data_IF_461247794650
#
_entry.id   IF_461247794650
#
_cell.length_a   1.000
_cell.length_b   1.000
_cell.length_c   1.000
_cell.angle_alpha   90.00
_cell.angle_beta   90.00
_cell.angle_gamma   90.00
#
_symmetry.space_group_name_H-M   'P 1'
#
loop_
_entity.id
_entity.type
_entity.pdbx_description
1 polymer ?
#
# COMPACT_ATOMS: atom_id res chain seq x y z
N UNK A 1 44.99 -24.38 3.02
CA UNK A 1 45.68 -23.39 4.27
C UNK A 1 45.02 -22.35 3.99
N UNK A 2 44.39 -22.24 5.11
CA UNK A 2 43.34 -21.06 5.52
C UNK A 2 44.61 -19.85 5.86
N UNK A 3 44.13 -18.68 5.01
CA UNK A 3 45.18 -17.65 5.34
C UNK A 3 44.51 -16.46 6.26
N UNK A 4 44.58 -15.86 7.24
CA UNK A 4 43.92 -14.89 8.31
C UNK A 4 45.04 -13.70 8.24
N UNK A 5 44.07 -12.63 7.49
CA UNK A 5 44.78 -11.61 7.62
C UNK A 5 43.90 -10.58 8.86
N UNK A 6 44.76 -9.64 9.84
CA UNK A 6 44.28 -8.92 10.20
C UNK A 6 44.50 -7.74 9.87
N UNK A 7 43.18 -6.72 9.90
CA UNK A 7 43.29 -5.61 9.12
C UNK A 7 43.29 -4.52 10.56
N UNK A 8 44.07 -3.45 10.99
CA UNK A 8 44.18 -2.22 11.61
C UNK A 8 43.13 -1.34 11.35
N UNK A 9 42.20 -1.52 11.73
CA UNK A 9 40.89 -0.29 11.25
C UNK A 9 41.10 1.42 12.10
N UNK A 10 42.01 1.36 13.16
CA UNK A 10 42.25 2.57 13.68
C UNK A 10 43.01 3.74 13.06
N UNK A 11 43.99 3.39 11.94
CA UNK A 11 45.10 4.04 11.34
C UNK A 11 43.82 4.22 9.29
N UNK A 12 42.97 3.05 9.31
CA UNK A 12 42.15 3.33 8.13
C UNK A 12 41.12 4.43 8.29
N UNK A 13 40.53 4.13 9.56
CA UNK A 13 39.48 4.86 9.82
C UNK A 13 39.80 6.12 10.20
N UNK A 14 41.02 6.70 10.98
CA UNK A 14 41.39 7.99 11.10
C UNK A 14 41.71 9.04 9.85
N UNK A 15 41.77 8.10 8.47
CA UNK A 15 42.49 8.96 7.49
C UNK A 15 41.23 9.25 6.41
N UNK A 16 39.73 8.34 7.16
CA UNK A 16 38.80 8.87 5.95
C UNK A 16 37.53 9.47 6.77
N UNK A 17 37.09 9.11 8.27
CA UNK A 17 36.44 9.52 9.11
C UNK A 17 36.80 10.64 9.65
N UNK A 18 35.85 11.99 9.67
CA UNK A 18 35.78 12.74 11.14
C UNK A 18 36.05 12.74 11.97
N UNK A 19 36.51 13.31 13.16
CA UNK A 19 36.86 12.92 14.85
C UNK A 19 34.89 13.22 15.41
N UNK A 20 34.36 13.70 14.64
CA UNK A 20 32.75 14.40 15.31
C UNK A 20 32.01 14.22 14.17
N UNK A 21 31.15 13.60 14.56
CA UNK A 21 29.97 13.75 13.20
C UNK A 21 28.56 13.96 13.79
N UNK A 22 28.03 15.78 13.48
CA UNK A 22 26.75 16.26 13.16
C UNK A 22 25.59 15.65 13.47
N UNK A 23 24.62 15.78 13.94
CA UNK A 23 23.54 15.40 13.99
C UNK A 23 22.20 16.21 14.13
N UNK A 24 21.57 17.15 12.92
CA UNK A 24 20.08 17.61 13.34
C UNK A 24 19.24 16.72 13.82
N UNK A 25 18.70 17.00 15.18
CA UNK A 25 17.51 16.55 15.48
C UNK A 25 16.13 16.53 15.70
N UNK A 26 15.28 16.23 15.07
CA UNK A 26 13.41 16.68 15.44
C UNK A 26 13.00 16.00 16.88
N UNK A 27 12.27 16.81 17.47
CA UNK A 27 11.51 16.58 18.56
C UNK A 27 11.08 15.10 18.95
N UNK A 28 10.89 14.47 18.20
CA UNK A 28 10.85 12.91 18.28
C UNK A 28 11.98 11.77 17.77
N UNK A 29 13.16 12.17 17.48
CA UNK A 29 14.43 11.65 17.24
C UNK A 29 15.30 11.72 18.33
N UNK A 30 16.59 10.40 18.16
CA UNK A 30 17.28 10.09 18.85
C UNK A 30 18.30 9.95 18.44
N UNK A 31 19.76 9.81 18.84
CA UNK A 31 20.77 9.29 18.56
C UNK A 31 20.54 7.67 18.75
N UNK A 32 20.76 6.93 17.64
CA UNK A 32 21.00 5.45 17.96
C UNK A 32 21.76 4.76 18.80
N UNK A 33 20.99 3.93 19.95
CA UNK A 33 21.75 3.48 20.77
C UNK A 33 22.32 1.64 20.15
N UNK A 34 22.21 1.00 19.27
CA UNK A 34 22.85 0.21 18.86
C UNK A 34 24.15 0.97 18.01
N UNK A 35 23.98 1.84 17.54
CA UNK A 35 25.83 2.11 16.55
C UNK A 35 26.16 3.50 17.36
N UNK A 36 25.48 4.15 18.28
CA UNK A 36 25.69 5.20 18.97
C UNK A 36 26.49 6.48 18.39
N UNK A 37 25.24 6.76 16.82
CA UNK A 37 25.63 8.20 15.97
C UNK A 37 25.91 7.68 14.71
N UNK A 38 26.51 6.66 14.83
CA UNK A 38 27.53 6.11 13.30
C UNK A 38 26.65 5.52 12.21
N UNK A 39 25.82 5.46 12.50
CA UNK A 39 24.63 4.51 11.21
C UNK A 39 25.31 3.60 10.61
N UNK A 40 26.26 2.62 11.30
CA UNK A 40 26.78 1.61 11.02
C UNK A 40 27.28 0.51 11.84
N UNK A 41 27.17 -0.77 11.53
CA UNK A 41 27.45 -2.00 12.73
C UNK A 41 28.76 -2.66 12.18
N UNK A 42 29.30 -3.88 12.30
CA UNK A 42 30.19 -4.42 12.41
C UNK A 42 29.23 -5.66 12.23
N UNK A 43 29.33 -6.28 11.14
CA UNK A 43 28.33 -7.58 10.72
C UNK A 43 29.42 -8.63 9.97
N UNK A 44 29.19 -9.70 10.48
CA UNK A 44 29.97 -10.79 9.76
C UNK A 44 29.17 -11.71 9.28
N UNK A 45 29.74 -11.78 7.68
CA UNK A 45 29.11 -12.35 6.47
C UNK A 45 29.41 -13.63 6.67
N UNK A 46 29.17 -14.53 6.87
CA UNK A 46 28.81 -16.25 6.63
C UNK A 46 29.32 -16.70 5.66
N UNK A 47 30.35 -17.60 5.29
CA UNK A 47 30.59 -17.81 4.19
C UNK A 47 31.23 -19.65 3.79
N UNK A 48 31.22 -19.89 3.25
CA UNK A 48 31.78 -21.13 2.92
C UNK A 48 33.23 -21.12 2.07
N UNK A 49 34.06 -22.39 1.96
CA UNK A 49 34.94 -22.26 0.93
C UNK A 49 34.79 -23.99 -0.06
N UNK A 50 34.57 -23.54 -1.05
CA UNK A 50 34.41 -24.65 -2.33
C UNK A 50 35.29 -26.05 -2.03
N UNK A 51 36.45 -25.82 -1.55
CA UNK A 51 37.22 -26.86 -1.47
C UNK A 51 37.50 -27.40 0.21
N UNK A 52 36.88 -26.82 0.87
CA UNK A 52 36.85 -27.09 2.45
C UNK A 52 36.49 -28.41 3.01
N UNK A 53 37.39 -29.61 3.26
CA UNK A 53 37.03 -30.50 3.23
C UNK A 53 37.36 -30.94 5.02
N UNK A 54 37.84 -30.16 5.91
CA UNK A 54 38.18 -30.05 7.20
C UNK A 54 36.68 -30.36 7.80
N UNK A 55 36.79 -31.09 9.39
CA UNK A 55 35.80 -31.77 9.98
C UNK A 55 35.03 -30.59 10.63
N UNK A 56 35.12 -29.28 10.49
CA UNK A 56 34.16 -27.73 10.65
C UNK A 56 33.51 -27.57 9.32
N UNK A 57 34.16 -27.60 8.41
CA UNK A 57 33.29 -26.85 7.22
C UNK A 57 32.17 -28.54 6.74
N UNK A 58 32.84 -29.55 7.00
CA UNK A 58 31.93 -30.95 7.20
C UNK A 58 30.64 -30.87 7.91
N UNK A 59 30.24 -29.85 8.97
CA UNK A 59 29.73 -30.05 9.98
C UNK A 59 28.72 -28.81 9.95
N UNK A 60 29.67 -27.65 9.23
CA UNK A 60 28.91 -26.84 9.68
C UNK A 60 28.61 -25.88 8.06
N UNK A 61 27.35 -25.20 7.72
CA UNK A 61 26.82 -24.87 5.81
C UNK A 61 28.23 -23.86 5.66
N UNK A 62 28.00 -22.81 6.67
CA UNK A 62 28.81 -21.62 6.11
C UNK A 62 29.46 -21.08 7.71
N UNK A 63 30.75 -21.93 7.72
CA UNK A 63 31.32 -22.20 8.88
C UNK A 63 32.93 -20.55 9.10
N UNK A 64 32.67 -19.80 8.16
CA UNK A 64 33.62 -18.77 8.20
C UNK A 64 32.75 -17.14 8.10
N UNK A 65 33.62 -16.30 8.59
CA UNK A 65 33.11 -15.42 8.77
C UNK A 65 34.15 -14.40 8.25
N UNK A 66 33.76 -13.15 7.13
CA UNK A 66 34.03 -11.84 7.06
C UNK A 66 33.39 -10.68 7.85
N UNK A 67 34.32 -10.29 8.36
CA UNK A 67 33.59 -8.89 8.72
C UNK A 67 33.77 -8.04 8.12
N UNK A 68 32.48 -6.70 7.37
CA UNK A 68 32.71 -5.42 6.94
C UNK A 68 31.33 -4.56 7.78
N UNK A 69 32.13 -3.79 7.64
CA UNK A 69 30.99 -2.55 7.90
C UNK A 69 29.24 -2.90 7.02
N UNK A 70 28.76 -2.19 7.50
CA UNK A 70 27.56 -2.47 7.14
C UNK A 70 26.23 -1.35 7.90
N UNK A 71 25.04 -0.68 7.16
CA UNK A 71 24.20 -0.27 7.66
C UNK A 71 23.56 -0.35 8.84
N UNK A 72 23.66 0.26 10.07
CA UNK A 72 22.75 0.01 11.42
C UNK A 72 21.40 -0.67 11.03
N UNK A 73 20.83 -1.49 11.47
CA UNK A 73 19.46 -2.16 10.89
C UNK A 73 18.39 -1.86 11.69
N UNK A 74 18.79 -0.49 13.33
CA UNK A 74 18.16 0.20 13.99
C UNK A 74 17.74 1.17 13.53
N UNK A 75 18.36 2.51 12.87
CA UNK A 75 18.39 3.55 12.65
C UNK A 75 18.61 3.79 10.92
N UNK A 76 18.17 4.89 10.82
CA UNK A 76 18.65 5.84 9.50
C UNK A 76 19.85 6.92 9.81
N UNK A 77 20.91 6.50 9.15
CA UNK A 77 22.32 7.35 9.39
C UNK A 77 22.58 7.72 10.64
N UNK A 78 22.41 6.43 11.93
CA UNK A 78 22.84 6.95 12.88
C UNK A 78 21.70 7.81 13.81
N UNK A 79 20.49 7.77 13.61
CA UNK A 79 19.08 8.63 13.98
C UNK A 79 17.73 7.35 14.08
N UNK A 80 17.23 7.44 15.24
CA UNK A 80 15.68 6.77 15.64
C UNK A 80 14.75 7.75 15.42
N UNK A 81 13.87 7.96 14.41
CA UNK A 81 12.48 8.16 14.89
C UNK A 81 11.41 7.58 15.94
N UNK A 82 11.10 8.54 16.90
CA UNK A 82 10.45 7.67 17.72
C UNK A 82 8.82 7.90 18.02
N UNK A 83 8.28 6.90 18.53
CA UNK A 83 6.74 6.90 18.11
C UNK A 83 6.35 8.22 19.36
N UNK A 84 5.49 9.44 18.71
CA UNK A 84 5.14 10.72 19.46
C UNK A 84 4.78 10.24 20.92
N UNK A 85 3.86 9.31 20.89
CA UNK A 85 2.60 8.72 22.01
C UNK A 85 3.61 7.72 23.32
N UNK A 86 4.45 6.43 22.55
CA UNK A 86 5.05 5.39 23.74
C UNK A 86 6.39 6.11 23.29
N UNK A 87 7.55 6.78 22.47
CA UNK A 87 8.85 6.75 22.82
C UNK A 87 9.69 5.57 22.52
N UNK A 88 8.93 4.76 21.77
CA UNK A 88 9.49 3.87 21.35
C UNK A 88 10.02 3.93 19.85
N UNK A 89 11.03 3.66 19.70
CA UNK A 89 11.90 3.65 18.26
C UNK A 89 10.30 2.76 17.10
N UNK A 90 10.66 3.54 16.04
CA UNK A 90 9.80 2.93 14.58
C UNK A 90 11.19 1.96 14.22
N UNK A 91 10.39 0.85 13.93
CA UNK A 91 11.09 -0.03 12.53
C UNK A 91 12.15 0.98 11.61
N UNK A 92 12.90 0.02 11.13
CA UNK A 92 13.90 1.04 10.06
C UNK A 92 12.61 1.06 8.97
N UNK A 93 12.54 2.36 8.32
CA UNK A 93 11.80 2.74 7.39
C UNK A 93 10.04 1.96 7.47
N UNK A 94 10.15 2.63 9.24
CA UNK A 94 8.48 2.22 9.58
C UNK A 94 7.86 3.49 9.85
N UNK A 95 6.48 3.76 9.54
CA UNK A 95 6.32 4.79 9.79
C UNK A 95 4.65 5.14 11.05
N UNK A 96 4.84 3.49 11.22
CA UNK A 96 3.39 3.47 12.27
C UNK A 96 4.22 2.63 13.50
N UNK A 97 2.86 2.86 14.34
CA UNK A 97 3.04 2.43 15.16
C UNK A 97 2.19 1.73 16.17
N UNK A 98 2.15 0.40 16.86
CA UNK A 98 0.54 -0.30 17.23
C UNK A 98 0.50 0.11 18.83
N UNK A 99 1.13 1.52 19.22
CA UNK A 99 0.81 1.55 20.71
C UNK A 99 -0.90 2.46 20.96
N UNK A 100 -1.15 2.19 22.03
CA UNK A 100 -2.64 3.06 22.29
C UNK A 100 -2.96 4.37 21.56
N UNK A 101 -2.10 4.77 21.95
CA UNK A 101 -2.26 6.61 21.49
C UNK A 101 -2.24 6.56 19.95
N UNK A 102 -1.28 5.32 19.00
CA UNK A 102 -1.02 5.92 17.73
C UNK A 102 -2.25 5.07 17.09
N UNK A 103 -2.93 4.47 17.66
CA UNK A 103 -4.07 3.94 17.25
C UNK A 103 -5.15 4.58 17.15
N UNK A 104 -5.07 5.05 18.35
CA UNK A 104 -6.12 6.39 18.85
C UNK A 104 -6.04 7.57 17.75
N UNK A 105 -5.01 7.99 17.58
CA UNK A 105 -5.10 9.21 16.63
C UNK A 105 -5.48 8.79 15.38
N UNK A 106 -4.61 7.33 14.79
CA UNK A 106 -5.03 6.84 13.43
C UNK A 106 -7.00 6.40 13.54
N UNK A 107 -7.31 5.95 14.38
CA UNK A 107 -8.71 6.01 14.22
C UNK A 107 -9.45 7.13 14.33
N UNK A 108 -9.14 8.32 15.13
CA UNK A 108 -9.75 9.58 15.39
C UNK A 108 -9.34 10.11 14.02
N UNK A 109 -8.18 10.33 12.94
CA UNK A 109 -8.10 10.80 11.52
C UNK A 109 -8.89 10.40 10.70
N UNK A 110 -9.09 8.39 10.65
CA UNK A 110 -9.93 7.90 9.96
C UNK A 110 -11.68 8.45 10.17
N UNK A 111 -11.98 8.79 11.12
CA UNK A 111 -13.14 9.01 11.36
C UNK A 111 -13.63 10.42 10.72
N UNK A 112 -12.66 11.52 10.87
CA UNK A 112 -12.42 13.17 10.46
C UNK A 112 -12.46 12.76 8.75
N UNK A 113 -11.86 11.64 8.25
CA UNK A 113 -11.58 11.22 6.64
C UNK A 113 -13.17 11.19 6.32
N UNK A 114 -13.47 9.86 7.30
CA UNK A 114 -15.15 9.49 6.96
C UNK A 114 -16.16 10.53 6.88
N UNK A 115 -16.09 11.63 8.14
CA UNK A 115 -17.31 12.78 8.34
C UNK A 115 -16.93 13.56 7.33
N UNK A 116 -15.75 13.83 7.15
CA UNK A 116 -15.43 14.68 5.98
C UNK A 116 -15.99 14.08 4.68
N UNK A 117 -15.90 12.76 4.16
CA UNK A 117 -16.24 12.19 2.97
C UNK A 117 -18.28 12.72 2.89
N UNK A 118 -18.71 12.29 4.02
CA UNK A 118 -19.92 11.84 4.02
C UNK A 118 -20.57 13.68 4.15
N UNK A 119 -20.00 14.45 4.91
CA UNK A 119 -19.86 16.24 4.70
C UNK A 119 -20.10 16.55 3.07
N UNK A 120 -19.41 16.04 2.61
CA UNK A 120 -19.42 16.71 1.19
C UNK A 120 -20.47 15.90 0.28
N UNK A 121 -20.74 14.82 0.65
CA UNK A 121 -21.55 13.85 -0.44
C UNK A 121 -23.12 14.27 -0.38
N UNK A 122 -23.69 14.48 -1.70
CA UNK A 122 -24.94 14.85 -1.59
C UNK A 122 -25.76 13.80 -1.14
N UNK A 123 -26.78 14.03 -0.31
CA UNK A 123 -28.32 13.38 -0.66
C UNK A 123 -28.85 13.57 -1.76
N UNK A 124 -29.52 12.60 -1.98
CA UNK A 124 -30.70 12.30 -3.00
C UNK A 124 -31.59 11.54 -2.95
N UNK A 125 -33.02 12.19 -3.71
CA UNK A 125 -34.13 11.13 -3.42
C UNK A 125 -33.90 9.55 -4.31
N UNK A 126 -34.17 8.78 -3.37
CA UNK A 126 -34.07 7.55 -4.00
C UNK A 126 -34.67 7.00 -5.28
N UNK A 127 -36.24 8.04 -5.53
CA UNK A 127 -36.30 7.48 -6.96
C UNK A 127 -35.99 7.84 -8.05
N UNK A 128 -35.13 8.98 -7.86
CA UNK A 128 -34.35 9.49 -8.52
C UNK A 128 -32.85 8.78 -9.01
N UNK A 129 -32.39 7.61 -8.43
CA UNK A 129 -31.22 6.94 -8.25
C UNK A 129 -31.47 5.95 -9.89
N UNK A 130 -30.80 5.64 -10.85
CA UNK A 130 -30.93 4.97 -12.18
C UNK A 130 -30.01 3.18 -11.34
N UNK A 131 -28.94 3.91 -10.67
CA UNK A 131 -27.73 2.66 -10.37
C UNK A 131 -28.52 2.21 -8.92
N UNK A 132 -27.55 0.69 -8.86
CA UNK A 132 -27.68 -0.18 -7.68
C UNK A 132 -27.40 0.78 -6.39
N UNK A 133 -27.88 0.47 -5.21
CA UNK A 133 -27.39 1.30 -3.84
C UNK A 133 -26.35 -0.13 -3.46
N UNK A 134 -25.33 0.74 -2.49
CA UNK A 134 -24.58 0.12 -1.97
C UNK A 134 -24.47 0.18 -0.47
N UNK A 135 -24.60 -0.63 0.73
CA UNK A 135 -24.60 -1.04 2.00
C UNK A 135 -23.35 -1.33 2.60
N UNK A 136 -22.70 -0.26 3.42
CA UNK A 136 -20.98 -0.26 4.09
C UNK A 136 -21.57 -1.46 4.72
N UNK A 137 -22.29 -1.41 5.78
CA UNK A 137 -22.71 -2.26 6.96
C UNK A 137 -22.49 -4.13 6.41
N UNK A 138 -22.63 -4.00 5.61
CA UNK A 138 -22.96 -5.62 4.51
C UNK A 138 -22.14 -6.09 3.45
N UNK A 139 -21.50 -4.93 2.90
CA UNK A 139 -20.70 -5.32 1.78
C UNK A 139 -21.37 -5.40 0.81
N UNK A 140 -23.27 -5.30 0.83
CA UNK A 140 -23.88 -5.80 -0.38
C UNK A 140 -23.99 -4.61 -1.56
N UNK A 141 -24.50 -4.82 -2.96
CA UNK A 141 -25.19 -4.19 -3.26
C UNK A 141 -26.22 -4.64 -3.79
N UNK A 142 -27.41 -3.61 -3.64
CA UNK A 142 -29.36 -3.82 -3.95
C UNK A 142 -29.33 -2.95 -5.09
N UNK A 143 -30.56 -3.88 -5.58
CA UNK A 143 -31.37 -3.09 -7.18
C UNK A 143 -31.53 -1.88 -6.76
N UNK A 144 -32.47 -1.55 -5.75
CA UNK A 144 -33.13 -1.03 -5.06
C UNK A 144 -33.25 -0.86 -3.58
N UNK A 145 -34.20 0.38 -3.20
CA UNK A 145 -34.32 0.31 -1.67
C UNK A 145 -35.43 -0.69 -1.22
N UNK A 146 -36.18 -1.62 -1.86
CA UNK A 146 -37.39 -2.33 -1.83
C UNK A 146 -36.33 -3.87 -1.72
N UNK A 147 -35.48 -4.01 -2.76
CA UNK A 147 -34.63 -5.30 -2.93
C UNK A 147 -33.68 -5.29 -1.25
N UNK A 148 -33.09 -3.69 -1.04
CA UNK A 148 -32.61 -3.79 0.37
C UNK A 148 -33.50 -4.33 1.70
N UNK A 149 -34.66 -3.62 1.66
CA UNK A 149 -35.19 -3.72 2.85
C UNK A 149 -35.93 -5.28 3.01
N UNK A 150 -36.05 -6.02 1.48
CA UNK A 150 -36.13 -7.45 1.65
C UNK A 150 -35.45 -8.60 1.89
N UNK A 151 -34.20 -7.62 1.77
CA UNK A 151 -32.68 -8.83 2.50
C UNK A 151 -31.80 -8.62 3.31
N UNK A 152 -32.50 -7.11 4.09
CA UNK A 152 -31.73 -6.91 4.89
C UNK A 152 -31.95 -8.18 6.21
N UNK A 153 -30.98 -8.05 7.33
CA UNK A 153 -31.09 -8.77 8.43
C UNK A 153 -30.99 -7.90 9.61
N UNK A 154 -31.61 -7.79 10.65
CA UNK A 154 -31.56 -7.43 11.93
C UNK A 154 -30.44 -7.81 12.54
N UNK A 155 -29.24 -8.80 12.57
CA UNK A 155 -28.08 -8.73 12.70
C UNK A 155 -27.28 -8.33 13.01
N UNK A 156 -27.22 -7.12 12.19
CA UNK A 156 -26.19 -5.78 11.73
C UNK A 156 -26.66 -4.78 11.75
N UNK A 157 -25.85 -3.84 12.39
CA UNK A 157 -26.05 -2.58 13.21
C UNK A 157 -26.81 -1.74 11.56
N UNK A 158 -28.22 -1.33 11.96
CA UNK A 158 -28.86 -0.42 10.78
C UNK A 158 -28.00 0.60 10.48
N UNK A 159 -27.95 0.56 9.30
CA UNK A 159 -27.31 1.68 8.06
C UNK A 159 -27.80 2.93 8.81
N UNK A 160 -27.60 3.60 8.11
CA UNK A 160 -28.32 5.30 8.41
C UNK A 160 -28.39 6.08 6.68
N UNK A 161 -27.66 5.65 5.56
CA UNK A 161 -27.50 5.35 4.26
C UNK A 161 -26.77 4.21 3.38
N UNK A 162 -27.19 4.30 2.53
CA UNK A 162 -27.28 3.59 1.39
C UNK A 162 -25.96 4.56 0.23
N UNK A 163 -24.90 4.24 -0.05
CA UNK A 163 -24.58 4.90 -1.55
C UNK A 163 -24.76 4.67 -2.67
N UNK A 164 -25.07 5.88 -3.37
CA UNK A 164 -25.63 5.65 -5.09
C UNK A 164 -23.77 4.78 -5.55
N UNK A 165 -23.92 3.64 -6.49
CA UNK A 165 -23.33 3.49 -6.82
C UNK A 165 -22.60 4.10 -8.40
N UNK A 166 -21.30 3.99 -8.91
CA UNK A 166 -21.22 4.32 -10.33
C UNK A 166 -20.98 2.66 -11.57
N UNK A 167 -21.60 3.42 -12.31
CA UNK A 167 -21.55 2.03 -12.87
C UNK A 167 -20.21 1.73 -14.34
N UNK A 168 -19.83 1.04 -14.53
CA UNK A 168 -18.82 0.50 -15.30
C UNK A 168 -19.03 -0.07 -16.64
N UNK A 169 -18.87 0.21 -17.46
CA UNK A 169 -19.36 -0.77 -18.41
C UNK A 169 -17.99 -1.51 -19.32
N UNK A 170 -18.59 -2.46 -20.16
CA UNK A 170 -17.16 -3.35 -20.68
C UNK A 170 -17.01 -2.43 -22.11
N UNK A 171 -15.84 -1.67 -22.13
CA UNK A 171 -15.24 -0.56 -22.94
C UNK A 171 -13.79 -1.44 -23.45
N UNK A 172 -13.61 -1.75 -24.26
CA UNK A 172 -12.16 -1.83 -25.30
C UNK A 172 -11.41 -0.94 -26.10
N UNK A 173 -10.52 -0.28 -25.82
CA UNK A 173 -9.56 1.04 -26.78
C UNK A 173 -9.04 0.30 -27.56
N UNK A 174 -9.18 0.96 -28.74
CA UNK A 174 -8.58 0.33 -29.95
C UNK A 174 -7.08 0.78 -29.87
N UNK A 175 -6.74 2.07 -29.27
CA UNK A 175 -5.56 2.53 -29.09
C UNK A 175 -4.21 1.38 -28.63
N UNK A 176 -4.69 0.94 -27.59
CA UNK A 176 -4.07 -0.35 -27.14
C UNK A 176 -4.32 -2.18 -27.52
N UNK A 177 -5.56 -1.62 -28.39
CA UNK A 177 -5.69 -3.21 -29.79
C UNK A 177 -3.93 -3.09 -30.33
N UNK A 178 -4.42 -1.67 -31.06
CA UNK A 178 -3.67 -1.13 -32.44
C UNK A 178 -1.86 -1.27 -31.70
N UNK A 179 -1.50 -0.66 -30.78
CA UNK A 179 -0.28 -1.10 -29.98
C UNK A 179 0.25 -1.92 -30.10
N UNK A 180 -0.56 -3.07 -29.27
CA UNK A 180 -0.40 -4.37 -29.28
C UNK A 180 0.31 -4.85 -30.64
N UNK A 181 -0.62 -5.11 -31.90
CA UNK A 181 -0.60 -5.31 -32.86
C UNK A 181 0.46 -5.14 -33.66
N UNK A 182 0.91 -3.77 -33.34
CA UNK A 182 1.79 -3.04 -34.06
C UNK A 182 3.29 -3.35 -33.64
N UNK A 183 3.23 -3.89 -32.03
CA UNK A 183 4.86 -3.90 -31.54
C UNK A 183 5.73 -4.55 -32.17
N UNK A 184 5.97 -5.58 -32.69
CA UNK A 184 6.44 -6.33 -33.71
C UNK A 184 6.74 -5.60 -35.62
N UNK A 185 6.16 -4.59 -35.67
CA UNK A 185 6.39 -4.19 -36.95
C UNK A 185 7.38 -2.13 -36.27
N UNK A 186 7.57 -1.53 -38.03
CA UNK A 186 8.21 -0.64 -37.60
C UNK A 186 7.68 0.49 -36.88
N UNK A 187 7.93 1.57 -36.24
CA UNK A 187 7.96 2.42 -35.36
C UNK A 187 6.56 3.09 -35.60
N UNK A 188 6.11 3.56 -37.10
CA UNK A 188 5.34 4.37 -37.36
C UNK A 188 3.93 3.71 -37.96
N UNK A 189 4.18 2.22 -37.86
CA UNK A 189 2.93 1.45 -38.11
C UNK A 189 1.60 1.79 -37.43
N UNK A 190 1.73 1.97 -36.00
CA UNK A 190 0.42 2.46 -35.58
C UNK A 190 0.26 3.76 -36.05
N UNK A 191 0.86 4.63 -36.61
CA UNK A 191 0.08 5.65 -37.25
C UNK A 191 -0.49 5.78 -38.19
N UNK A 192 -0.38 4.42 -39.33
CA UNK A 192 -1.16 4.04 -40.08
C UNK A 192 -2.45 3.37 -39.87
N UNK A 193 -2.94 2.91 -38.97
CA UNK A 193 -4.06 2.43 -38.27
C UNK A 193 -5.22 3.67 -38.06
N UNK A 194 -6.36 3.06 -38.57
CA UNK A 194 -7.91 3.53 -38.24
C UNK A 194 -8.06 3.30 -36.72
N UNK A 195 -7.80 4.43 -35.89
CA UNK A 195 -8.17 4.52 -34.71
C UNK A 195 -9.79 4.89 -34.73
N UNK A 196 -10.79 5.25 -35.42
CA UNK A 196 -11.26 5.78 -34.89
C UNK A 196 -12.68 4.25 -35.37
N UNK A 197 -12.42 3.98 -36.84
CA UNK A 197 -13.22 2.90 -37.58
C UNK A 197 -12.86 2.01 -36.32
N UNK A 198 -11.78 1.41 -36.02
CA UNK A 198 -11.78 0.35 -35.05
C UNK A 198 -12.20 0.28 -33.33
N UNK A 199 -12.21 1.54 -33.08
CA UNK A 199 -13.61 2.47 -31.94
C UNK A 199 -14.48 1.96 -31.93
N UNK A 200 -15.02 2.79 -33.28
CA UNK A 200 -16.76 1.73 -33.19
C UNK A 200 -17.09 1.09 -33.51
N UNK A 201 -16.13 0.23 -34.01
CA UNK A 201 -16.37 -1.72 -34.14
C UNK A 201 -16.56 -2.14 -32.96
N UNK A 202 -15.39 -1.76 -32.00
CA UNK A 202 -15.12 -2.23 -30.77
C UNK A 202 -16.46 -2.08 -29.77
N UNK A 203 -16.93 -0.56 -29.56
CA UNK A 203 -17.77 0.26 -28.98
C UNK A 203 -19.00 -0.79 -29.77
N UNK A 204 -19.22 -1.06 -30.78
CA UNK A 204 -20.82 -1.30 -31.53
C UNK A 204 -20.51 -2.93 -30.57
N UNK A 205 -19.55 -3.88 -30.87
CA UNK A 205 -19.38 -5.11 -30.40
C UNK A 205 -19.48 -4.95 -28.49
N UNK A 206 -18.95 -3.88 -27.78
CA UNK A 206 -19.23 -3.99 -26.54
C UNK A 206 -20.35 -4.06 -26.36
N UNK A 207 -21.31 -3.19 -26.80
CA UNK A 207 -22.92 -2.96 -26.52
C UNK A 207 -23.46 -3.90 -26.89
N UNK A 208 -23.19 -5.01 -27.75
CA UNK A 208 -24.42 -6.22 -28.08
C UNK A 208 -24.06 -7.03 -27.03
N UNK A 209 -22.68 -7.10 -26.15
CA UNK A 209 -22.73 -7.86 -25.02
C UNK A 209 -23.50 -7.63 -23.48
N UNK A 210 -23.93 -8.78 -23.44
CA UNK A 210 -24.93 -8.50 -21.66
C UNK A 210 -24.15 -9.44 -20.42
N UNK A 211 -24.51 -8.95 -19.66
CA UNK A 211 -23.96 -9.47 -17.88
C UNK A 211 -22.33 -8.72 -17.96
N UNK A 212 -22.15 -7.66 -18.81
CA UNK A 212 -20.81 -6.81 -18.31
C UNK A 212 -20.19 -5.50 -17.88
N UNK A 213 -21.94 -5.38 -17.42
CA UNK A 213 -21.94 -4.62 -16.33
C UNK A 213 -21.45 -4.43 -15.04
N UNK A 214 -20.61 -3.66 -14.29
CA UNK A 214 -20.30 -3.58 -13.22
C UNK A 214 -20.35 -2.62 -12.12
N UNK A 215 -20.64 -2.83 -11.05
CA UNK A 215 -21.31 -1.58 -10.14
C UNK A 215 -20.26 -1.54 -9.08
N UNK A 216 -19.94 0.16 -8.42
CA UNK A 216 -18.57 0.15 -8.17
C UNK A 216 -19.16 1.12 -6.50
N UNK A 217 -19.13 1.22 -5.75
CA UNK A 217 -19.52 2.42 -4.46
C UNK A 217 -19.26 3.58 -4.64
N UNK A 218 -19.53 4.61 -5.03
CA UNK A 218 -19.79 6.08 -5.00
C UNK A 218 -20.01 6.65 -3.58
N UNK A 219 -18.65 7.46 -3.30
CA UNK A 219 -19.03 8.03 -2.15
C UNK A 219 -18.97 9.91 -2.19
N UNK A 220 -19.82 9.97 -3.55
CA UNK A 220 -20.23 11.42 -3.58
C UNK A 220 -21.75 11.46 -3.47
N UNK A 221 -22.93 10.32 -3.51
CA UNK A 221 -23.94 10.91 -3.55
C UNK A 221 -24.56 9.59 -2.66
N UNK A 222 -25.49 9.81 -1.81
CA UNK A 222 -26.04 8.53 -1.04
C UNK A 222 -27.74 8.98 -0.88
N UNK A 223 -28.32 7.98 -0.70
CA UNK A 223 -29.62 7.96 0.01
C UNK A 223 -29.92 7.53 1.97
N UNK A 224 -31.02 8.69 1.99
CA UNK A 224 -31.13 8.33 3.93
C UNK A 224 -31.94 7.16 3.83
N UNK A 225 -31.93 6.19 4.86
CA UNK A 225 -32.15 5.04 5.12
C UNK A 225 -33.72 5.78 5.98
N UNK A 226 -35.08 5.17 5.49
CA UNK A 226 -36.48 5.79 6.40
C UNK A 226 -36.74 4.33 7.22
N UNK A 227 -35.63 3.84 8.32
CA UNK A 227 -36.42 2.78 8.86
C UNK A 227 -37.72 2.69 9.21
N UNK A 228 -38.89 3.37 9.70
CA UNK A 228 -40.17 3.66 9.94
C UNK A 228 -41.00 3.49 8.81
N UNK A 229 -40.89 3.91 7.30
CA UNK A 229 -41.68 3.84 6.29
C UNK A 229 -41.57 2.05 5.90
N UNK A 230 -40.87 1.19 6.15
CA UNK A 230 -41.25 -0.31 5.93
C UNK A 230 -41.57 -1.05 7.09
N UNK A 231 -42.19 -0.55 8.25
CA UNK A 231 -42.79 -1.11 9.24
C UNK A 231 -44.38 -0.99 9.10
N UNK A 232 -44.93 -0.54 7.93
CA UNK A 232 -46.15 -0.30 7.64
C UNK A 232 -46.82 -0.85 6.47
#
# INVERSE_FOLDING_TARGET
MIHKKIVNTYAAIASVFPAELEKDLSDNERICPTCHGLGMVVEDNIFGLKDDNSEFGKKYRFPYKKQALSFCPDCVNGVQTLCPYCKKPYLKYGTYCDCPGAKEEKERIEKEKYNKLISNAKEVNVDCVENMLYCEEDDVFYEDIHDFFDRWYDDLPRPERLWVTSKVELSIDAANVIEDACSELHEDAVDCCDYKELQGILDKWCSEQKGTTTYYPNYTEYVTIDWDKYNG
#
